data_IF_585468905732
#
_entry.id   IF_585468905732
#
_cell.length_a   1.000
_cell.length_b   1.000
_cell.length_c   1.000
_cell.angle_alpha   90.00
_cell.angle_beta   90.00
_cell.angle_gamma   90.00
#
_symmetry.space_group_name_H-M   'P 1'
#
loop_
_entity.id
_entity.type
_entity.pdbx_description
1 polymer ?
#
# COMPACT_ATOMS: atom_id res chain seq x y z
N UNK A 1 -24.00 8.94 -6.92
CA UNK A 1 -23.18 8.40 -8.24
C UNK A 1 -21.83 8.18 -7.74
N UNK A 2 -21.36 10.05 -7.90
CA UNK A 2 -20.13 10.24 -7.93
C UNK A 2 -19.47 10.26 -6.56
N UNK A 3 -20.29 10.03 -5.52
CA UNK A 3 -19.71 10.19 -4.11
C UNK A 3 -18.93 8.28 -3.80
N UNK A 4 -19.23 7.04 -4.35
CA UNK A 4 -19.15 6.27 -4.62
C UNK A 4 -18.13 5.90 -4.92
N UNK A 5 -17.89 6.19 -6.25
CA UNK A 5 -17.02 6.21 -7.29
C UNK A 5 -15.50 6.78 -6.76
N UNK A 6 -15.94 7.24 -6.24
CA UNK A 6 -14.43 8.43 -5.49
C UNK A 6 -13.94 7.72 -4.65
N UNK A 7 -14.89 7.02 -3.74
CA UNK A 7 -14.75 6.15 -2.35
C UNK A 7 -13.99 4.79 -3.23
N UNK A 8 -14.33 4.05 -4.03
CA UNK A 8 -13.96 2.98 -4.85
C UNK A 8 -12.60 3.62 -5.45
N UNK A 9 -12.06 4.16 -6.37
CA UNK A 9 -11.18 4.92 -6.83
C UNK A 9 -9.70 5.05 -5.86
N UNK A 10 -10.14 5.64 -4.63
CA UNK A 10 -9.61 6.06 -3.67
C UNK A 10 -9.02 4.60 -2.67
N UNK A 11 -9.95 3.58 -2.37
CA UNK A 11 -9.37 1.90 -1.98
C UNK A 11 -8.55 1.83 -3.31
N UNK A 12 -9.06 1.81 -4.03
CA UNK A 12 -8.51 0.99 -5.25
C UNK A 12 -6.48 2.09 -5.89
N UNK A 13 -6.72 2.94 -5.54
CA UNK A 13 -5.42 3.79 -5.69
C UNK A 13 -4.34 3.04 -4.51
N UNK A 14 -4.60 3.26 -3.08
CA UNK A 14 -4.10 2.71 -1.98
C UNK A 14 -3.84 1.08 -2.34
N UNK A 15 -4.75 0.16 -2.66
CA UNK A 15 -4.75 -1.37 -2.89
C UNK A 15 -3.89 -1.91 -3.96
N UNK A 16 -4.08 -1.03 -5.20
CA UNK A 16 -3.37 -1.68 -6.61
C UNK A 16 -2.01 -1.54 -6.13
N UNK A 17 -1.14 -0.63 -6.18
CA UNK A 17 0.21 -0.68 -5.84
C UNK A 17 0.62 -1.78 -4.75
N UNK A 18 0.18 -2.38 -3.88
CA UNK A 18 0.18 -3.35 -2.60
C UNK A 18 -0.41 -4.76 -3.67
N UNK A 19 -1.35 -4.68 -4.51
CA UNK A 19 -1.76 -6.01 -5.49
C UNK A 19 -0.87 -5.91 -6.60
N UNK A 20 -0.05 -4.67 -7.34
CA UNK A 20 0.75 -5.21 -8.06
C UNK A 20 2.35 -5.31 -7.49
N UNK A 21 2.88 -4.65 -6.75
CA UNK A 21 3.90 -5.09 -5.97
C UNK A 21 3.77 -7.08 -5.37
N UNK A 22 2.74 -7.19 -5.17
CA UNK A 22 2.81 -8.86 -4.56
C UNK A 22 2.76 -9.72 -6.32
N UNK A 23 2.09 -9.36 -6.68
CA UNK A 23 2.16 -10.17 -8.22
C UNK A 23 3.93 -10.10 -8.70
N UNK A 24 4.59 -8.79 -8.74
CA UNK A 24 6.02 -8.69 -9.09
C UNK A 24 6.63 -9.56 -8.31
N UNK A 25 6.62 -9.57 -6.79
CA UNK A 25 7.28 -10.15 -6.30
C UNK A 25 7.42 -11.77 -5.96
N UNK A 26 6.07 -12.03 -6.36
CA UNK A 26 5.28 -13.74 -6.72
C UNK A 26 6.19 -14.13 -7.79
N UNK A 27 6.48 -13.58 -9.29
CA UNK A 27 6.90 -13.87 -10.25
C UNK A 27 8.50 -14.51 -10.34
N UNK A 28 9.02 -13.88 -8.85
CA UNK A 28 10.43 -13.90 -8.78
C UNK A 28 10.53 -15.65 -8.10
N UNK A 29 9.33 -16.36 -8.04
CA UNK A 29 9.44 -17.59 -7.31
C UNK A 29 8.94 -18.43 -8.16
N UNK A 30 9.70 -19.91 -8.21
CA UNK A 30 9.12 -20.69 -9.19
C UNK A 30 7.93 -21.77 -8.51
N UNK A 31 6.78 -21.98 -8.92
CA UNK A 31 5.61 -22.55 -8.65
C UNK A 31 6.10 -23.73 -7.47
N UNK A 32 6.66 -24.13 -7.56
CA UNK A 32 7.66 -25.17 -6.60
C UNK A 32 7.95 -24.45 -5.24
N UNK A 33 8.40 -23.42 -5.33
CA UNK A 33 8.28 -22.63 -3.96
C UNK A 33 7.34 -21.27 -3.45
N UNK A 34 6.15 -21.33 -4.46
CA UNK A 34 4.83 -20.75 -4.03
C UNK A 34 4.22 -21.74 -3.37
N UNK A 35 4.00 -23.00 -3.81
CA UNK A 35 3.44 -24.35 -3.38
C UNK A 35 4.16 -24.97 -2.21
N UNK A 36 5.37 -24.83 -1.75
CA UNK A 36 6.14 -25.45 -0.75
C UNK A 36 5.58 -24.34 0.39
N UNK A 37 4.82 -23.61 0.58
CA UNK A 37 4.01 -22.88 1.57
C UNK A 37 4.81 -21.84 1.97
N UNK A 38 5.05 -21.02 2.95
CA UNK A 38 5.06 -20.27 3.99
C UNK A 38 5.00 -18.31 3.07
N UNK A 39 5.66 -17.55 4.00
CA UNK A 39 5.49 -15.89 3.94
C UNK A 39 5.17 -15.31 2.64
N UNK A 40 5.71 -15.75 1.18
CA UNK A 40 5.85 -15.67 -0.39
C UNK A 40 4.00 -15.90 -0.66
N UNK A 41 3.51 -17.43 0.07
CA UNK A 41 2.13 -17.37 -0.06
C UNK A 41 1.27 -16.28 0.39
N UNK A 42 1.49 -16.00 1.78
CA UNK A 42 0.73 -15.13 2.49
C UNK A 42 0.71 -13.61 2.81
N UNK A 43 2.03 -13.92 2.82
CA UNK A 43 2.09 -12.09 3.61
C UNK A 43 1.48 -11.15 2.16
N UNK A 44 1.15 -11.55 1.27
CA UNK A 44 0.91 -10.97 0.14
C UNK A 44 -0.81 -10.20 0.47
N UNK A 45 -1.28 -11.45 0.81
CA UNK A 45 -2.56 -11.13 1.58
C UNK A 45 -2.81 -10.42 2.58
N UNK A 46 -1.49 -10.81 3.32
CA UNK A 46 -1.72 -9.86 4.79
C UNK A 46 -1.28 -8.34 4.52
N UNK A 47 -0.30 -7.97 3.42
CA UNK A 47 -0.18 -6.09 2.91
C UNK A 47 -1.65 -5.75 2.47
N UNK A 48 -1.92 -6.85 1.86
CA UNK A 48 -3.23 -6.39 0.66
C UNK A 48 -4.52 -5.85 1.75
N UNK A 49 -4.39 -6.69 2.52
CA UNK A 49 -5.34 -6.48 3.81
C UNK A 49 -5.26 -5.58 4.68
N UNK A 50 -3.88 -5.33 5.05
CA UNK A 50 -3.46 -4.24 5.77
C UNK A 50 -3.38 -2.87 5.11
N UNK A 51 -3.56 -2.81 4.12
CA UNK A 51 -3.56 -1.63 3.07
C UNK A 51 -5.04 -1.28 3.33
N UNK A 52 -6.11 -2.22 3.06
CA UNK A 52 -7.79 -1.83 2.82
C UNK A 52 -8.33 -1.02 4.30
N UNK A 53 -7.73 -2.09 5.66
CA UNK A 53 -7.30 -1.49 6.83
C UNK A 53 -6.64 0.06 6.67
N UNK A 54 -5.62 0.39 6.34
CA UNK A 54 -4.77 1.54 6.39
C UNK A 54 -5.86 2.45 5.44
N UNK A 55 -6.67 2.07 4.38
CA UNK A 55 -7.13 3.18 3.47
C UNK A 55 -8.33 3.09 4.27
N UNK A 56 -9.29 2.84 5.26
CA UNK A 56 -10.32 2.59 5.95
C UNK A 56 -10.02 3.49 7.19
N UNK A 57 -9.26 3.71 7.81
CA UNK A 57 -8.28 4.49 8.97
C UNK A 57 -8.56 5.49 8.39
N UNK A 58 -7.83 6.03 7.55
CA UNK A 58 -7.54 7.31 6.58
C UNK A 58 -9.29 7.91 6.20
N UNK A 59 -9.68 7.22 5.57
CA UNK A 59 -10.98 7.90 4.97
C UNK A 59 -11.94 8.34 6.69
N UNK A 60 -11.97 7.26 7.38
CA UNK A 60 -12.33 7.07 8.60
C UNK A 60 -11.84 8.75 9.23
N UNK A 61 -10.44 8.79 9.77
CA UNK A 61 -9.98 10.11 10.01
C UNK A 61 -10.39 11.19 9.67
N UNK A 62 -9.88 11.27 7.95
CA UNK A 62 -10.27 12.05 7.41
C UNK A 62 -11.81 12.71 7.45
N UNK A 63 -12.67 12.17 7.74
CA UNK A 63 -13.92 12.70 8.61
C UNK A 63 -13.90 13.92 9.64
N UNK A 64 -12.95 13.51 10.68
CA UNK A 64 -13.15 14.46 11.82
C UNK A 64 -11.98 15.61 11.37
N UNK A 65 -10.65 15.31 10.62
CA UNK A 65 -9.60 16.36 10.55
C UNK A 65 -9.34 16.51 9.22
N UNK A 66 -10.32 16.45 8.09
CA UNK A 66 -9.95 16.37 6.85
C UNK A 66 -9.24 17.94 6.42
N UNK A 67 -9.44 18.98 7.11
CA UNK A 67 -9.22 20.50 6.93
C UNK A 67 -7.77 20.75 7.34
N UNK A 68 -7.18 19.96 8.21
CA UNK A 68 -5.41 20.20 8.89
C UNK A 68 -4.85 19.58 7.63
N UNK A 69 -3.97 20.30 6.78
CA UNK A 69 -2.41 20.09 6.06
C UNK A 69 -1.87 19.26 6.90
N UNK A 70 -1.67 19.23 8.65
CA UNK A 70 -0.89 18.36 9.41
C UNK A 70 -1.46 16.76 9.08
N UNK A 71 -2.56 16.79 9.09
CA UNK A 71 -3.64 15.50 8.82
C UNK A 71 -2.97 14.72 7.38
N UNK A 72 -2.50 15.34 6.37
CA UNK A 72 -2.38 14.82 5.06
C UNK A 72 -1.13 14.94 5.03
N UNK A 73 -0.03 15.32 5.61
CA UNK A 73 1.43 14.91 5.85
C UNK A 73 1.89 13.81 6.60
N UNK A 74 0.81 13.43 7.94
CA UNK A 74 0.63 11.94 8.66
C UNK A 74 0.39 11.23 7.75
N UNK A 75 -0.88 11.18 7.09
CA UNK A 75 -0.82 9.77 5.87
C UNK A 75 -0.05 9.57 5.08
N UNK A 76 0.60 10.69 4.50
CA UNK A 76 1.52 10.42 3.36
C UNK A 76 2.62 9.79 4.06
N UNK A 77 3.52 10.63 4.98
CA UNK A 77 4.47 9.73 5.79
C UNK A 77 3.64 8.31 6.85
N UNK A 78 2.57 7.72 7.14
CA UNK A 78 2.33 6.53 6.91
C UNK A 78 2.22 6.05 5.99
N UNK A 79 2.13 6.04 4.75
CA UNK A 79 2.11 5.47 3.56
C UNK A 79 3.38 5.00 3.40
N UNK A 80 4.49 6.02 3.08
CA UNK A 80 6.05 6.02 3.07
C UNK A 80 6.35 4.81 3.96
N UNK A 81 5.69 4.96 5.03
CA UNK A 81 6.53 3.65 6.13
C UNK A 81 5.67 2.29 5.79
N UNK A 82 4.60 1.94 5.46
CA UNK A 82 3.98 1.25 5.36
C UNK A 82 4.39 0.50 4.14
N UNK A 83 5.15 1.10 3.08
CA UNK A 83 6.06 0.32 1.79
C UNK A 83 7.26 0.12 2.24
N UNK A 84 8.28 0.71 2.83
CA UNK A 84 9.47 0.77 3.65
C UNK A 84 9.16 -0.81 4.29
N UNK A 85 8.00 -0.81 5.19
CA UNK A 85 7.98 -1.84 6.10
C UNK A 85 7.82 -3.11 5.39
N UNK A 86 7.07 -3.26 4.27
CA UNK A 86 6.36 -3.60 3.52
C UNK A 86 8.16 -4.68 2.74
N UNK A 87 8.71 -3.56 2.05
CA UNK A 87 9.72 -4.06 2.09
C UNK A 87 10.91 -4.79 2.88
N UNK A 88 11.24 -4.23 3.75
CA UNK A 88 12.06 -4.43 5.13
C UNK A 88 11.79 -6.13 5.43
N UNK A 89 10.54 -6.18 5.48
CA UNK A 89 9.94 -7.59 6.13
C UNK A 89 10.02 -8.79 4.98
N UNK A 90 9.64 -8.55 3.61
CA UNK A 90 9.94 -9.30 2.43
C UNK A 90 11.71 -9.55 2.32
N UNK A 91 11.86 -8.71 2.30
CA UNK A 91 13.68 -8.79 2.58
C UNK A 91 14.07 -9.76 3.79
N UNK A 92 14.36 -9.66 4.62
CA UNK A 92 14.17 -10.31 5.78
C UNK A 92 13.76 -11.48 5.78
N UNK A 93 12.41 -12.00 4.82
CA UNK A 93 12.23 -13.08 4.84
C UNK A 93 12.61 -14.13 3.81
N UNK A 94 13.09 -13.09 2.78
CA UNK A 94 14.13 -13.45 1.67
C UNK A 94 15.04 -13.72 2.16
N UNK A 95 15.59 -13.35 3.36
CA UNK A 95 17.27 -13.69 3.53
C UNK A 95 16.93 -15.23 4.41
N UNK A 96 16.37 -15.23 5.08
CA UNK A 96 16.04 -16.48 5.82
C UNK A 96 15.77 -17.72 5.37
N UNK A 97 15.37 -17.84 4.59
CA UNK A 97 14.66 -18.99 3.74
C UNK A 97 15.66 -18.84 2.63
N UNK A 98 16.10 -18.53 1.98
CA UNK A 98 17.02 -18.67 0.79
C UNK A 98 18.58 -18.94 1.52
N UNK A 99 18.67 -18.05 2.37
CA UNK A 99 20.50 -17.86 2.62
C UNK A 99 20.38 -16.71 1.77
N UNK A 100 20.31 -16.15 1.01
CA UNK A 100 20.38 -14.88 0.10
C UNK A 100 20.46 -13.77 1.01
N UNK A 101 21.74 -13.13 0.23
CA UNK A 101 21.85 -11.85 1.26
C UNK A 101 21.36 -10.95 0.41
N UNK A 102 20.26 -10.36 -0.01
CA UNK A 102 19.55 -10.09 -0.70
C UNK A 102 19.00 -8.75 -0.38
N UNK A 103 19.92 -7.51 -0.28
CA UNK A 103 19.91 -6.43 0.23
C UNK A 103 18.56 -5.51 0.07
N UNK A 104 18.08 -5.31 1.47
CA UNK A 104 16.67 -4.65 0.97
C UNK A 104 16.31 -3.04 0.67
N UNK A 105 18.11 -2.95 -0.45
CA UNK A 105 18.14 -1.70 -1.01
C UNK A 105 17.66 -1.72 -2.24
N UNK A 106 17.78 -3.02 -2.41
CA UNK A 106 18.39 -3.74 -3.84
C UNK A 106 16.25 -4.44 -4.22
N UNK A 107 16.53 -4.72 -3.26
CA UNK A 107 14.46 -5.22 -3.27
C UNK A 107 13.69 -4.27 -3.24
N UNK A 108 14.00 -2.84 -2.84
CA UNK A 108 13.44 -1.49 -2.51
C UNK A 108 13.55 -0.84 -4.33
N UNK A 109 14.78 -0.67 -4.59
CA UNK A 109 15.15 -0.33 -5.83
C UNK A 109 14.43 -1.26 -6.79
N UNK A 110 14.26 -2.30 -6.96
CA UNK A 110 13.62 -3.37 -8.41
C UNK A 110 12.55 -3.43 -7.62
N UNK A 111 11.56 -3.76 -7.14
CA UNK A 111 10.05 -3.95 -6.60
C UNK A 111 9.61 -2.17 -6.46
N UNK A 112 9.73 -1.83 -5.64
CA UNK A 112 9.13 -0.27 -5.23
C UNK A 112 9.76 1.07 -6.19
N UNK A 113 10.79 0.73 -6.27
CA UNK A 113 11.88 2.62 -6.38
C UNK A 113 11.77 2.89 -8.66
N UNK A 114 11.89 1.73 -8.78
CA UNK A 114 11.77 1.46 -10.43
C UNK A 114 10.18 0.91 -11.05
N UNK A 115 9.55 0.97 -9.82
CA UNK A 115 8.12 0.90 -10.09
C UNK A 115 7.01 2.13 -10.27
N UNK A 116 6.84 2.51 -11.83
CA UNK A 116 5.92 3.96 -12.21
C UNK A 116 4.74 3.65 -11.59
N UNK A 117 4.27 2.55 -11.16
CA UNK A 117 2.50 2.52 -10.80
C UNK A 117 2.36 2.82 -9.56
N UNK A 118 3.41 3.18 -8.38
CA UNK A 118 3.27 3.29 -6.71
C UNK A 118 3.62 4.65 -7.03
N UNK A 119 3.91 5.70 -7.87
CA UNK A 119 3.83 6.86 -7.67
C UNK A 119 2.68 7.84 -8.53
N UNK A 120 2.38 6.86 -9.41
CA UNK A 120 1.56 7.33 -10.44
C UNK A 120 0.07 7.43 -8.95
N UNK A 121 -0.43 5.82 -9.00
CA UNK A 121 -1.17 5.59 -7.54
C UNK A 121 -1.45 6.06 -6.63
N UNK A 122 -0.07 6.30 -5.91
CA UNK A 122 0.30 7.36 -4.68
C UNK A 122 -0.32 8.55 -5.14
N UNK A 123 0.08 8.85 -5.98
CA UNK A 123 0.08 10.56 -6.47
C UNK A 123 -2.13 10.60 -6.81
N UNK A 124 -2.35 9.40 -7.58
CA UNK A 124 -4.04 9.34 -7.93
C UNK A 124 -4.67 9.36 -6.35
N UNK A 125 -3.93 8.79 -5.84
CA UNK A 125 -4.93 8.65 -4.26
C UNK A 125 -4.56 9.53 -3.61
N UNK A 126 -3.88 10.50 -3.20
CA UNK A 126 -3.61 11.43 -2.87
C UNK A 126 -4.67 12.92 -3.29
N UNK A 127 -4.70 12.62 -4.64
CA UNK A 127 -5.80 13.94 -5.46
C UNK A 127 -6.83 13.27 -5.02
N UNK A 128 -7.26 12.11 -4.82
CA UNK A 128 -8.63 11.65 -4.43
C UNK A 128 -9.26 11.71 -3.40
N UNK A 129 -8.32 11.58 -2.51
CA UNK A 129 -7.78 11.99 -1.10
C UNK A 129 -8.48 13.93 -0.76
N UNK A 130 -7.64 14.74 -1.47
CA UNK A 130 -8.13 16.53 -1.30
C UNK A 130 -10.01 16.21 -2.18
N UNK A 131 -9.75 15.44 -3.03
CA UNK A 131 -11.33 15.16 -3.98
C UNK A 131 -12.40 15.12 -3.27
N UNK A 132 -11.97 14.08 -1.93
CA UNK A 132 -13.18 13.92 -1.07
C UNK A 132 -13.31 14.84 -0.50
N UNK A 133 -14.63 15.43 -0.41
CA UNK A 133 -15.17 16.47 1.03
C UNK A 133 -15.80 15.61 1.35
N UNK A 134 -15.70 14.33 2.10
CA UNK A 134 -16.57 13.36 2.82
C UNK A 134 -16.98 14.02 3.95
N UNK A 135 -18.63 14.83 3.64
CA UNK A 135 -19.30 15.43 4.42
C UNK A 135 -19.11 16.26 5.37
N UNK A 136 -18.58 17.89 5.21
CA UNK A 136 -19.09 19.02 6.35
C UNK A 136 -20.47 19.05 6.33
N UNK A 137 -21.20 17.80 6.96
CA UNK A 137 -22.86 17.91 7.46
C UNK A 137 -22.87 16.55 7.99
N UNK A 138 -23.55 16.44 8.93
CA UNK A 138 -24.73 17.31 10.14
C UNK A 138 -23.52 17.72 11.31
N UNK A 139 -23.18 18.68 11.63
CA UNK A 139 -23.52 19.23 13.12
C UNK A 139 -24.56 20.52 13.12
N UNK A 140 -26.00 20.50 13.46
CA UNK A 140 -26.67 21.27 13.71
C UNK A 140 -26.13 21.72 15.47
#
# INVERSE_FOLDING_TARGET
MKKSLSILLYFVAFSLPVYLFEITYRSQFSELELNSGGVYRDAPNFYLLLSLILAFLVAWASTQFSRKIVFWFIVIFVNILFYIWMCFFVATESMHLRGTTWPYIDILNYLVLNKWYFYVFGSVGIALLFLLPLNSGERQ
#
